data_IF_729731037168
#
_entry.id   IF_729731037168
#
_cell.length_a   1.000
_cell.length_b   1.000
_cell.length_c   1.000
_cell.angle_alpha   90.00
_cell.angle_beta   90.00
_cell.angle_gamma   90.00
#
_symmetry.space_group_name_H-M   'P 1'
#
loop_
_entity.id
_entity.type
_entity.pdbx_description
1 polymer ?
#
# COMPACT_ATOMS: atom_id res chain seq x y z
N UNK A 1 -17.06 42.07 22.42
CA UNK A 1 -17.88 42.67 21.64
C UNK A 1 -18.49 42.32 20.99
N UNK A 2 -19.80 42.65 20.99
CA UNK A 2 -20.65 41.99 19.66
C UNK A 2 -20.82 42.35 18.36
N UNK A 3 -20.91 41.50 17.37
CA UNK A 3 -21.42 42.23 16.12
C UNK A 3 -21.95 40.90 15.29
N UNK A 4 -23.34 40.31 15.77
CA UNK A 4 -24.54 40.19 15.14
C UNK A 4 -24.75 40.98 13.96
N UNK A 5 -24.77 40.14 12.68
CA UNK A 5 -25.73 40.89 11.38
C UNK A 5 -26.36 39.17 10.80
N UNK A 6 -27.78 39.36 11.50
CA UNK A 6 -28.61 38.38 10.79
C UNK A 6 -29.59 39.02 9.55
N UNK A 7 -29.61 38.75 8.45
CA UNK A 7 -30.71 38.22 7.73
C UNK A 7 -29.83 37.45 6.44
N UNK A 8 -30.94 36.51 6.09
CA UNK A 8 -32.25 36.29 6.07
C UNK A 8 -32.61 35.11 5.38
N UNK A 9 -33.84 34.22 5.19
CA UNK A 9 -34.28 33.45 4.75
C UNK A 9 -34.07 33.67 3.61
N UNK A 10 -33.99 32.51 2.10
CA UNK A 10 -34.97 32.61 1.52
C UNK A 10 -34.43 30.74 0.72
N UNK A 11 -35.59 29.93 0.15
CA UNK A 11 -35.89 28.69 0.50
C UNK A 11 -35.26 28.51 -1.01
N UNK A 12 -34.91 27.35 -1.38
CA UNK A 12 -34.54 26.29 -2.45
C UNK A 12 -33.69 25.33 -1.97
N UNK A 13 -34.96 24.46 -2.28
CA UNK A 13 -33.92 22.87 -2.23
C UNK A 13 -33.15 22.35 -2.91
N UNK A 14 -32.34 21.45 -2.99
CA UNK A 14 -31.61 20.88 -3.93
C UNK A 14 -31.12 19.27 -2.85
N UNK A 15 -31.47 18.18 -2.95
CA UNK A 15 -31.08 17.04 -2.20
C UNK A 15 -29.69 17.19 -2.05
N UNK A 16 -29.31 17.47 -0.90
CA UNK A 16 -27.53 17.65 -0.74
C UNK A 16 -27.92 16.07 0.33
N UNK A 17 -27.41 14.93 0.11
CA UNK A 17 -26.91 13.92 0.61
C UNK A 17 -26.22 14.35 1.51
N UNK A 18 -26.95 13.92 2.72
CA UNK A 18 -26.54 14.78 4.51
C UNK A 18 -24.68 15.36 4.67
N UNK A 19 -24.48 16.15 4.49
CA UNK A 19 -23.66 16.41 5.25
C UNK A 19 -23.85 16.62 6.51
N UNK A 20 -23.66 15.71 7.59
CA UNK A 20 -23.19 16.07 8.94
C UNK A 20 -22.28 16.81 9.31
N UNK A 21 -22.29 18.29 9.81
CA UNK A 21 -21.24 18.97 10.91
C UNK A 21 -20.64 17.96 11.40
N UNK A 22 -19.25 18.26 11.42
CA UNK A 22 -18.06 17.67 12.54
C UNK A 22 -18.07 19.02 13.56
N UNK A 23 -19.25 19.21 14.38
CA UNK A 23 -18.75 19.72 15.56
C UNK A 23 -18.00 19.03 16.59
N UNK A 24 -16.66 19.17 17.18
CA UNK A 24 -16.12 18.45 18.11
C UNK A 24 -16.38 17.62 19.02
N UNK A 25 -17.13 16.23 19.00
CA UNK A 25 -17.32 15.46 19.33
C UNK A 25 -16.10 14.81 19.99
N UNK A 26 -15.08 14.77 20.67
CA UNK A 26 -14.28 13.94 20.79
C UNK A 26 -14.71 12.23 21.53
N UNK A 27 -14.70 11.59 19.92
CA UNK A 27 -14.78 10.12 20.36
C UNK A 27 -14.65 9.23 19.51
N UNK A 28 -13.99 8.55 18.85
CA UNK A 28 -13.72 7.13 17.90
C UNK A 28 -13.90 7.53 16.45
N UNK A 29 -12.79 7.99 16.24
CA UNK A 29 -11.92 6.70 15.33
C UNK A 29 -11.77 5.57 16.12
N UNK A 30 -12.55 4.91 15.75
CA UNK A 30 -12.25 3.56 16.42
C UNK A 30 -11.48 3.24 15.49
N UNK A 31 -9.91 2.77 16.60
CA UNK A 31 -8.62 2.21 15.35
C UNK A 31 -9.22 0.84 15.72
N UNK A 32 -9.81 0.44 14.19
CA UNK A 32 -9.92 -0.57 13.74
C UNK A 32 -9.23 -1.99 14.17
N UNK A 33 -9.10 -2.67 15.52
CA UNK A 33 -8.62 -3.85 15.95
C UNK A 33 -7.49 -4.31 14.87
N UNK A 34 -6.22 -4.21 14.44
CA UNK A 34 -5.80 -4.45 13.66
C UNK A 34 -5.54 -5.90 13.64
N UNK A 35 -6.44 -6.57 12.47
CA UNK A 35 -6.75 -7.88 12.52
C UNK A 35 -5.19 -9.06 12.92
N UNK A 36 -4.21 -8.52 12.79
CA UNK A 36 -2.79 -9.05 13.00
C UNK A 36 -1.77 -8.34 13.93
N UNK A 37 -1.19 -9.23 14.71
CA UNK A 37 -0.03 -8.85 15.61
C UNK A 37 0.98 -8.10 14.73
N UNK A 38 1.13 -6.81 15.46
CA UNK A 38 2.46 -5.77 15.04
C UNK A 38 3.61 -6.30 15.19
N UNK A 39 4.30 -7.43 15.78
CA UNK A 39 5.13 -8.21 16.43
C UNK A 39 6.41 -8.54 14.83
N UNK A 40 5.47 -8.63 14.10
CA UNK A 40 6.03 -9.34 12.50
C UNK A 40 6.03 -9.06 11.49
N UNK A 41 5.87 -6.96 11.72
CA UNK A 41 5.61 -6.41 10.41
C UNK A 41 6.51 -6.08 9.51
N UNK A 42 8.57 -6.33 10.33
CA UNK A 42 9.12 -6.34 9.99
C UNK A 42 10.46 -7.78 9.17
N UNK A 43 8.98 -8.90 9.21
CA UNK A 43 9.42 -9.42 8.06
C UNK A 43 8.80 -9.89 6.83
N UNK A 44 9.11 -10.29 5.73
CA UNK A 44 8.20 -10.33 4.42
C UNK A 44 7.37 -11.55 4.86
N UNK A 45 6.42 -11.41 4.49
CA UNK A 45 5.06 -12.86 4.35
C UNK A 45 4.12 -11.89 3.64
N UNK A 46 4.44 -12.86 1.94
CA UNK A 46 3.26 -12.50 1.56
C UNK A 46 1.78 -12.94 1.95
N UNK A 47 1.60 -14.05 2.73
CA UNK A 47 0.26 -14.81 2.82
C UNK A 47 -0.43 -14.12 3.88
N UNK A 48 0.08 -13.05 4.51
CA UNK A 48 -0.69 -12.07 5.31
C UNK A 48 -1.46 -10.90 4.71
N UNK A 49 -1.73 -11.10 3.35
CA UNK A 49 -2.55 -10.37 2.50
C UNK A 49 -3.80 -11.58 1.96
N UNK A 50 -3.50 -12.83 2.31
CA UNK A 50 -4.80 -13.72 2.21
C UNK A 50 -5.42 -14.04 3.87
N UNK A 51 -6.93 -14.35 3.48
CA UNK A 51 -7.85 -15.24 4.51
C UNK A 51 -7.73 -16.52 4.42
N UNK A 52 -8.00 -17.37 5.58
CA UNK A 52 -8.30 -18.78 5.91
C UNK A 52 -8.14 -19.31 4.95
N UNK A 53 -9.14 -19.18 3.58
CA UNK A 53 -9.18 -19.92 2.29
C UNK A 53 -8.02 -19.54 1.26
N UNK A 54 -7.43 -18.44 1.63
CA UNK A 54 -6.38 -18.23 0.41
C UNK A 54 -6.73 -17.23 -0.31
N UNK A 55 -7.99 -16.51 -0.27
CA UNK A 55 -8.81 -15.48 -1.02
C UNK A 55 -7.95 -14.09 -0.62
N UNK A 56 -7.58 -13.07 -1.85
CA UNK A 56 -7.13 -12.15 -1.34
C UNK A 56 -8.23 -10.86 -0.39
N UNK A 57 -7.32 -10.59 1.08
CA UNK A 57 -8.34 -9.79 2.04
C UNK A 57 -8.45 -8.73 1.66
N UNK A 58 -9.42 -7.94 1.47
CA UNK A 58 -9.51 -6.54 1.06
C UNK A 58 -9.31 -5.55 2.21
N UNK A 59 -9.89 -6.80 3.25
CA UNK A 59 -9.83 -5.68 4.90
C UNK A 59 -8.25 -5.16 5.29
N UNK A 60 -7.54 -5.86 4.86
CA UNK A 60 -6.13 -5.69 5.43
C UNK A 60 -5.23 -4.28 4.65
N UNK A 61 -5.15 -2.63 5.47
CA UNK A 61 -4.79 -1.33 5.30
C UNK A 61 -3.66 -1.63 4.51
N UNK A 62 -4.21 -1.23 3.37
CA UNK A 62 -2.83 -1.06 1.94
C UNK A 62 -2.77 0.55 1.95
N UNK A 63 -1.32 1.24 2.31
CA UNK A 63 -1.52 2.92 2.64
C UNK A 63 -0.18 3.01 1.71
N UNK A 64 0.72 1.81 1.08
CA UNK A 64 1.59 2.26 0.08
C UNK A 64 1.14 2.78 -1.24
N UNK A 65 0.30 3.29 -2.13
CA UNK A 65 -0.58 4.01 -2.64
C UNK A 65 -1.65 5.04 -1.86
N UNK A 66 -1.81 5.68 -0.59
CA UNK A 66 -2.39 6.38 0.04
C UNK A 66 -4.06 5.71 0.00
N UNK A 67 -5.16 6.38 0.44
CA UNK A 67 -5.97 6.18 0.60
C UNK A 67 -6.68 7.49 -0.02
N UNK A 68 -8.91 7.30 -0.18
CA UNK A 68 -9.29 8.19 0.12
C UNK A 68 -9.52 9.21 -1.22
N UNK A 69 -10.05 10.53 -1.21
CA UNK A 69 -10.44 11.24 -2.83
C UNK A 69 -8.69 11.61 -3.59
N UNK A 70 -7.82 11.45 -2.63
CA UNK A 70 -6.37 11.72 -3.07
C UNK A 70 -5.47 10.42 -3.36
N UNK A 71 -5.97 9.82 -3.34
CA UNK A 71 -5.44 8.22 -3.95
C UNK A 71 -4.30 8.69 -4.75
N UNK A 72 -3.55 7.65 -4.75
CA UNK A 72 -2.57 7.44 -6.09
C UNK A 72 -3.36 7.47 -7.42
N UNK A 73 -3.08 8.36 -8.72
CA UNK A 73 -4.24 8.60 -9.96
C UNK A 73 -3.42 6.98 -10.36
N UNK A 74 -1.70 6.73 -9.99
CA UNK A 74 -1.32 5.59 -11.02
C UNK A 74 -1.38 4.09 -10.45
N UNK A 75 -1.90 4.06 -9.27
CA UNK A 75 -2.24 2.79 -8.42
C UNK A 75 -1.84 1.62 -9.36
N UNK A 76 -3.48 1.56 -10.32
CA UNK A 76 -3.54 0.23 -11.36
C UNK A 76 -2.65 0.19 -11.95
N UNK A 77 -2.22 1.43 -12.52
CA UNK A 77 -0.82 1.07 -13.49
C UNK A 77 0.52 0.54 -12.67
N UNK A 78 0.76 1.05 -11.65
CA UNK A 78 2.04 0.48 -11.11
C UNK A 78 1.93 -1.11 -10.60
N UNK A 79 0.87 -1.27 -9.96
CA UNK A 79 0.57 -2.80 -9.65
C UNK A 79 0.18 -3.55 -10.87
N UNK A 80 -0.17 -3.55 -12.35
CA UNK A 80 0.13 -4.05 -13.69
C UNK A 80 1.33 -4.07 -13.64
N UNK A 81 2.04 -3.24 -13.83
CA UNK A 81 3.91 -2.95 -14.03
C UNK A 81 4.61 -4.07 -13.36
N UNK A 82 3.82 -4.02 -12.11
CA UNK A 82 4.71 -4.78 -10.75
C UNK A 82 4.38 -6.09 -11.25
N UNK A 83 3.33 -6.84 -11.66
CA UNK A 83 2.60 -8.04 -11.99
C UNK A 83 3.36 -8.62 -12.78
N UNK A 84 3.56 -7.58 -14.27
CA UNK A 84 3.88 -8.17 -15.30
C UNK A 84 5.86 -8.41 -15.11
N UNK A 85 6.16 -7.43 -14.98
CA UNK A 85 7.69 -7.76 -14.15
C UNK A 85 8.14 -8.93 -13.33
N UNK A 86 6.90 -9.02 -11.86
CA UNK A 86 7.08 -9.95 -11.56
C UNK A 86 7.14 -11.88 -12.00
N UNK A 87 6.14 -11.78 -13.39
CA UNK A 87 6.36 -13.02 -14.17
C UNK A 87 7.09 -12.93 -15.09
N UNK A 88 7.19 -11.74 -15.70
CA UNK A 88 8.43 -11.96 -16.58
C UNK A 88 9.77 -12.63 -15.87
N UNK A 89 9.83 -12.27 -14.65
CA UNK A 89 11.32 -12.54 -13.96
C UNK A 89 11.41 -13.64 -13.44
N UNK A 90 10.45 -14.50 -12.84
CA UNK A 90 9.83 -15.74 -12.74
C UNK A 90 9.58 -16.49 -13.65
N UNK A 91 9.25 -16.18 -14.88
CA UNK A 91 9.53 -17.47 -16.34
C UNK A 91 10.61 -17.54 -17.03
N UNK A 92 11.24 -16.64 -16.43
CA UNK A 92 12.52 -16.24 -17.80
C UNK A 92 14.08 -16.89 -16.53
N UNK A 93 14.19 -16.43 -14.97
CA UNK A 93 15.44 -16.66 -14.72
C UNK A 93 15.20 -17.08 -13.59
N UNK A 94 15.89 -18.09 -12.57
CA UNK A 94 16.36 -18.59 -12.09
C UNK A 94 16.94 -17.40 -10.72
N UNK A 95 16.27 -17.24 -9.40
CA UNK A 95 16.94 -15.94 -8.52
C UNK A 95 17.64 -17.52 -7.91
N UNK A 96 19.00 -16.48 -7.54
CA UNK A 96 20.22 -17.54 -6.86
C UNK A 96 20.55 -16.54 -5.55
N UNK A 97 20.77 -17.09 -4.57
CA UNK A 97 20.96 -16.70 -3.28
C UNK A 97 22.70 -16.21 -3.05
N UNK A 98 22.55 -14.73 -3.38
CA UNK A 98 23.99 -14.52 -2.87
C UNK A 98 24.47 -14.19 -1.82
N UNK A 99 26.31 -13.90 -1.76
CA UNK A 99 26.98 -14.16 -0.42
C UNK A 99 25.95 -13.10 0.93
N UNK A 100 26.44 -13.45 1.89
CA UNK A 100 25.87 -12.76 2.85
C UNK A 100 26.79 -11.28 3.05
N UNK A 101 27.75 -11.37 2.55
CA UNK A 101 28.55 -10.02 2.27
C UNK A 101 28.00 -8.66 1.71
N UNK A 102 27.34 -9.52 0.54
CA UNK A 102 26.30 -8.32 -0.64
C UNK A 102 25.42 -8.36 -0.06
N UNK A 103 24.43 -9.35 1.03
CA UNK A 103 23.24 -8.79 0.96
C UNK A 103 22.88 -8.07 2.11
N UNK A 104 22.79 -7.12 2.21
CA UNK A 104 22.83 -5.90 2.88
C UNK A 104 21.39 -5.04 2.76
N UNK A 105 20.23 -5.10 3.91
CA UNK A 105 19.19 -4.32 3.95
C UNK A 105 19.50 -2.81 4.10
N UNK A 106 20.12 -2.40 3.77
CA UNK A 106 21.10 -0.79 4.16
C UNK A 106 20.14 0.13 2.84
N UNK A 107 19.91 1.08 3.64
CA UNK A 107 19.24 1.82 2.41
C UNK A 107 19.36 3.55 2.86
N UNK A 108 19.51 4.43 2.09
CA UNK A 108 19.71 5.81 1.84
C UNK A 108 18.68 6.45 1.76
N UNK A 109 18.66 8.10 2.63
CA UNK A 109 17.15 8.35 2.56
C UNK A 109 17.58 9.40 1.20
N UNK A 110 16.34 9.22 -0.07
CA UNK A 110 16.38 10.54 -1.07
C UNK A 110 14.96 10.74 -0.98
N UNK A 111 14.30 11.03 -2.11
CA UNK A 111 12.58 11.36 -2.37
C UNK A 111 11.76 10.36 -1.49
N UNK A 112 12.36 9.20 -1.93
CA UNK A 112 11.98 7.64 -1.40
C UNK A 112 13.11 7.33 -0.92
N UNK A 113 13.01 5.78 0.17
CA UNK A 113 14.01 5.57 0.20
C UNK A 113 14.69 4.64 -0.90
N UNK A 114 16.00 4.61 -0.53
CA UNK A 114 16.51 3.81 -2.16
C UNK A 114 17.88 2.57 -1.55
N UNK A 115 18.05 1.80 -1.83
CA UNK A 115 18.44 0.46 -1.06
C UNK A 115 20.52 0.91 -1.35
N UNK A 116 20.87 0.84 -0.88
CA UNK A 116 22.22 1.10 -0.83
C UNK A 116 23.49 0.40 -1.83
N UNK A 117 23.05 -0.88 -2.10
CA UNK A 117 23.48 -1.90 -2.52
C UNK A 117 22.43 -2.88 -3.30
N UNK A 118 21.61 -3.19 -4.27
CA UNK A 118 21.08 -4.42 -4.75
C UNK A 118 22.10 -5.62 -5.89
N UNK A 119 22.96 -6.35 -5.62
CA UNK A 119 23.29 -7.13 -5.86
C UNK A 119 22.08 -8.69 -6.42
N UNK A 120 21.71 -9.04 -7.85
CA UNK A 120 21.26 -9.76 -7.69
C UNK A 120 21.75 -11.06 -8.75
N UNK A 121 21.67 -12.04 -8.58
CA UNK A 121 22.25 -13.69 -9.20
C UNK A 121 21.39 -14.41 -10.04
N UNK A 122 21.33 -13.84 -11.46
CA UNK A 122 20.47 -14.35 -12.04
C UNK A 122 20.82 -15.37 -13.47
N UNK A 123 20.16 -16.86 -12.68
CA UNK A 123 20.19 -17.98 -14.32
C UNK A 123 19.19 -18.34 -15.33
N UNK A 124 19.90 -17.94 -16.34
CA UNK A 124 18.15 -18.12 -17.60
C UNK A 124 18.16 -19.45 -17.46
N UNK A 125 16.97 -19.42 -17.00
CA UNK A 125 15.56 -21.14 -17.31
C UNK A 125 16.00 -21.68 -19.15
N UNK A 126 15.84 -20.69 -19.76
CA UNK A 126 15.89 -21.32 -20.81
C UNK A 126 17.27 -22.10 -21.55
N UNK A 127 18.59 -21.20 -21.06
CA UNK A 127 20.05 -22.16 -20.88
C UNK A 127 19.76 -23.64 -19.87
N UNK A 128 18.64 -23.92 -19.01
CA UNK A 128 18.73 -25.44 -18.54
C UNK A 128 17.80 -26.35 -19.31
N UNK A 129 17.16 -26.30 -19.85
CA UNK A 129 16.72 -27.40 -20.70
C UNK A 129 17.37 -27.88 -21.43
N UNK A 130 18.32 -27.22 -21.80
CA UNK A 130 18.81 -28.13 -23.18
C UNK A 130 20.44 -29.40 -22.80
N UNK A 131 19.95 -29.67 -21.56
CA UNK A 131 21.13 -30.94 -20.94
C UNK A 131 19.81 -31.55 -20.36
#
# INVERSE_FOLDING_TARGET
>A
MCTTFVCGHSLGESPTYGARNIRQDEKICESSKPSHSTDDLHIFSPERWLDDVGVFNSQVPKLAFSGGPRVCFGRKFAMQELRILLVVLLMKFRLEFVSDELNSMQSQPMTLRVPRQTFVRLTNLDSLKVT
#
